data_IF_347275992289
#
_entry.id   IF_347275992289
#
_cell.length_a   1.000
_cell.length_b   1.000
_cell.length_c   1.000
_cell.angle_alpha   90.00
_cell.angle_beta   90.00
_cell.angle_gamma   90.00
#
_symmetry.space_group_name_H-M   'P 1'
#
loop_
_entity.id
_entity.type
_entity.pdbx_description
1 polymer ?
#
# COMPACT_ATOMS: atom_id res chain seq x y z
N UNK A 1 15.71 36.11 -36.14
CA UNK A 1 14.29 35.89 -35.67
C UNK A 1 14.30 34.14 -36.21
N UNK A 2 13.69 33.27 -35.32
CA UNK A 2 13.53 32.71 -33.89
C UNK A 2 13.11 31.10 -34.48
N UNK A 3 13.89 30.31 -33.37
CA UNK A 3 14.09 29.20 -33.44
C UNK A 3 12.42 28.73 -32.69
N UNK A 4 11.79 27.70 -33.51
CA UNK A 4 11.28 26.42 -32.50
C UNK A 4 11.48 24.80 -32.69
N UNK A 5 11.36 24.52 -31.60
CA UNK A 5 10.65 23.83 -30.35
C UNK A 5 10.50 22.67 -30.07
N UNK A 6 10.98 21.77 -29.66
CA UNK A 6 10.87 20.37 -29.22
C UNK A 6 9.91 20.47 -28.01
N UNK A 7 8.72 19.69 -28.93
CA UNK A 7 7.62 18.99 -27.66
C UNK A 7 7.38 17.90 -27.81
N UNK A 8 7.76 16.96 -26.66
CA UNK A 8 7.51 15.81 -26.82
C UNK A 8 6.35 15.10 -26.67
N UNK A 9 5.99 13.89 -27.33
CA UNK A 9 4.90 13.25 -27.51
C UNK A 9 5.03 11.63 -26.85
N UNK A 10 4.77 11.43 -26.06
CA UNK A 10 5.12 10.12 -25.76
C UNK A 10 3.78 8.99 -26.50
N UNK A 11 4.08 7.94 -26.47
CA UNK A 11 3.13 6.41 -27.18
C UNK A 11 3.40 5.64 -26.44
N UNK A 12 2.81 5.06 -25.30
CA UNK A 12 1.71 3.94 -25.59
C UNK A 12 2.08 3.04 -25.52
N UNK A 13 1.96 2.38 -24.28
CA UNK A 13 1.51 0.93 -23.92
C UNK A 13 0.82 -0.33 -25.25
N UNK A 14 1.65 -0.84 -25.90
CA UNK A 14 1.38 -2.14 -26.30
C UNK A 14 2.27 -3.24 -26.69
N UNK A 15 3.48 -3.15 -26.48
CA UNK A 15 4.63 -3.76 -26.76
C UNK A 15 4.87 -4.49 -26.11
N UNK A 16 4.62 -4.41 -24.51
CA UNK A 16 5.56 -5.92 -24.12
C UNK A 16 4.79 -6.83 -23.53
N UNK A 17 3.23 -6.95 -24.08
CA UNK A 17 2.82 -8.50 -23.35
C UNK A 17 3.18 -9.48 -24.85
N UNK A 18 3.04 -9.41 -26.15
CA UNK A 18 3.44 -10.54 -27.29
C UNK A 18 4.88 -10.60 -27.23
N UNK A 19 5.72 -9.82 -26.66
CA UNK A 19 7.12 -10.23 -26.55
C UNK A 19 7.82 -11.62 -25.61
N UNK A 20 6.92 -11.56 -24.26
CA UNK A 20 6.85 -12.89 -23.64
C UNK A 20 6.07 -13.70 -23.60
N UNK A 21 4.78 -13.88 -24.67
CA UNK A 21 4.32 -15.06 -24.77
C UNK A 21 5.13 -15.72 -26.13
N UNK A 22 5.74 -15.22 -26.90
CA UNK A 22 6.45 -15.42 -28.19
C UNK A 22 7.73 -16.03 -27.58
N UNK A 23 8.23 -15.57 -26.31
CA UNK A 23 9.72 -15.66 -25.84
C UNK A 23 9.35 -17.31 -25.08
N UNK A 24 8.31 -17.34 -24.22
CA UNK A 24 7.85 -18.51 -23.69
C UNK A 24 7.25 -19.70 -24.22
N UNK A 25 6.56 -19.77 -25.40
CA UNK A 25 6.49 -21.04 -26.79
C UNK A 25 8.01 -21.06 -26.99
N UNK A 26 9.06 -20.48 -27.55
CA UNK A 26 10.21 -20.83 -28.36
C UNK A 26 10.86 -21.22 -26.86
N UNK A 27 10.97 -21.29 -25.98
CA UNK A 27 11.45 -21.64 -24.58
C UNK A 27 10.88 -23.20 -24.15
N UNK A 28 10.01 -23.52 -24.35
CA UNK A 28 9.11 -24.67 -24.03
C UNK A 28 9.24 -25.70 -25.51
N UNK A 29 9.75 -25.30 -26.55
CA UNK A 29 9.79 -26.26 -27.85
C UNK A 29 11.77 -26.72 -27.92
N UNK A 30 12.74 -26.57 -26.77
CA UNK A 30 13.68 -26.44 -26.97
C UNK A 30 14.32 -28.35 -26.77
N UNK A 31 14.59 -29.09 -27.33
CA UNK A 31 14.74 -30.51 -27.28
C UNK A 31 15.25 -31.06 -25.73
N UNK A 32 14.48 -31.92 -25.12
CA UNK A 32 15.06 -32.42 -24.17
C UNK A 32 16.40 -33.96 -24.76
N UNK A 33 17.50 -33.25 -24.13
CA UNK A 33 19.21 -34.38 -24.30
C UNK A 33 18.91 -35.40 -22.99
N UNK A 34 18.73 -36.67 -23.56
CA UNK A 34 18.81 -37.58 -22.36
C UNK A 34 19.59 -38.22 -21.51
N UNK A 35 21.12 -36.98 -21.12
CA UNK A 35 21.61 -37.69 -20.49
C UNK A 35 22.22 -36.39 -19.99
N UNK A 36 21.73 -35.96 -18.74
CA UNK A 36 21.95 -35.43 -17.22
C UNK A 36 20.64 -35.01 -16.42
N UNK A 37 21.31 -34.14 -15.01
CA UNK A 37 20.12 -33.66 -14.46
C UNK A 37 19.53 -33.03 -15.11
N UNK A 38 18.00 -33.27 -15.28
CA UNK A 38 16.62 -32.89 -15.58
C UNK A 38 16.79 -31.04 -15.47
N UNK A 39 16.37 -30.65 -16.55
CA UNK A 39 16.92 -29.46 -16.61
C UNK A 39 15.76 -28.59 -15.71
N UNK A 40 15.74 -27.59 -15.25
CA UNK A 40 14.59 -27.02 -13.78
C UNK A 40 13.32 -26.12 -15.22
N UNK A 41 12.34 -26.75 -15.64
CA UNK A 41 11.84 -26.26 -16.29
C UNK A 41 11.52 -24.30 -16.41
N UNK A 42 11.66 -23.73 -17.67
CA UNK A 42 11.63 -22.04 -17.62
C UNK A 42 10.86 -21.31 -16.94
N UNK A 43 9.77 -22.10 -16.68
CA UNK A 43 9.01 -21.76 -16.01
C UNK A 43 8.64 -21.29 -14.36
N UNK A 44 9.56 -22.63 -13.91
CA UNK A 44 9.93 -22.95 -12.27
C UNK A 44 11.32 -22.37 -12.05
N UNK A 45 12.22 -21.83 -13.53
CA UNK A 45 13.62 -21.29 -13.03
C UNK A 45 13.04 -19.92 -11.78
N UNK A 46 13.99 -19.79 -11.10
CA UNK A 46 14.21 -18.62 -10.62
C UNK A 46 15.21 -17.43 -11.06
N UNK A 47 14.82 -16.83 -12.14
CA UNK A 47 16.08 -16.40 -12.76
C UNK A 47 16.20 -14.85 -12.60
N UNK A 48 14.71 -14.29 -12.42
CA UNK A 48 14.92 -13.15 -12.13
C UNK A 48 15.33 -12.55 -10.41
N UNK A 49 15.93 -11.81 -10.44
CA UNK A 49 16.75 -10.79 -8.95
C UNK A 49 15.70 -9.80 -8.45
N UNK A 50 15.15 -9.27 -7.44
CA UNK A 50 15.16 -8.49 -6.26
C UNK A 50 16.04 -8.07 -5.80
N UNK A 51 16.68 -7.08 -5.52
CA UNK A 51 17.91 -6.05 -4.50
C UNK A 51 17.20 -5.23 -3.60
N UNK A 52 17.35 -5.08 -2.65
CA UNK A 52 17.17 -4.68 -1.69
C UNK A 52 18.64 -4.17 -1.15
N UNK A 53 19.23 -2.77 -0.92
CA UNK A 53 20.08 -2.73 -0.23
C UNK A 53 19.66 -2.26 1.13
N UNK A 54 19.99 -3.10 2.48
CA UNK A 54 19.83 -2.61 3.57
C UNK A 54 21.35 -2.19 4.52
N UNK A 55 20.80 -1.32 5.96
CA UNK A 55 21.61 -1.19 6.43
C UNK A 55 22.54 -2.44 7.76
N UNK A 56 23.60 -2.00 8.05
CA UNK A 56 24.12 -3.14 9.21
C UNK A 56 23.03 -2.98 10.13
N UNK A 57 22.14 -2.75 10.96
CA UNK A 57 21.22 -3.02 11.57
C UNK A 57 19.89 -4.01 11.29
N UNK A 58 19.61 -3.18 10.07
CA UNK A 58 18.46 -4.02 9.57
C UNK A 58 18.85 -5.47 8.77
N UNK A 59 19.47 -5.62 8.12
CA UNK A 59 20.24 -6.65 8.24
C UNK A 59 20.64 -7.90 9.53
N UNK A 60 20.70 -7.24 10.40
CA UNK A 60 21.07 -7.95 11.86
C UNK A 60 18.94 -8.37 12.29
N UNK A 61 18.50 -7.67 12.14
CA UNK A 61 16.97 -8.07 12.44
C UNK A 61 16.66 -8.95 11.00
N UNK A 62 16.40 -8.57 10.56
CA UNK A 62 16.05 -9.75 9.08
C UNK A 62 16.70 -10.96 9.11
N UNK A 63 17.67 -10.81 9.39
CA UNK A 63 18.49 -12.29 10.26
C UNK A 63 18.25 -12.91 11.12
N UNK A 64 17.85 -12.07 12.15
CA UNK A 64 16.81 -12.56 13.48
C UNK A 64 15.79 -13.20 13.42
N UNK A 65 15.07 -12.63 12.38
CA UNK A 65 13.62 -12.75 12.19
C UNK A 65 13.62 -14.09 11.30
N UNK A 66 14.78 -14.31 10.27
CA UNK A 66 14.69 -15.86 9.46
C UNK A 66 15.17 -16.98 10.62
N UNK A 67 16.39 -16.61 11.44
CA UNK A 67 16.39 -17.97 12.81
C UNK A 67 15.31 -17.92 13.39
N UNK A 68 14.13 -17.24 14.15
CA UNK A 68 13.57 -17.27 14.73
C UNK A 68 12.14 -18.22 13.72
N UNK A 69 12.23 -17.96 12.61
CA UNK A 69 11.37 -18.91 11.83
C UNK A 69 11.64 -19.80 10.90
N UNK A 70 13.07 -20.66 11.69
CA UNK A 70 13.91 -21.67 11.32
C UNK A 70 13.76 -21.81 10.19
N UNK A 71 14.04 -21.01 9.08
CA UNK A 71 14.70 -20.58 7.78
C UNK A 71 15.79 -20.06 6.91
N UNK A 72 15.94 -20.45 6.24
CA UNK A 72 17.40 -19.39 5.82
C UNK A 72 16.69 -17.82 5.39
N UNK A 73 17.91 -17.45 5.36
CA UNK A 73 17.47 -15.71 5.02
C UNK A 73 17.11 -15.43 3.99
N UNK A 74 17.52 -16.09 2.73
CA UNK A 74 17.00 -16.00 1.46
C UNK A 74 15.48 -16.78 1.16
N UNK A 75 14.98 -17.74 1.98
CA UNK A 75 13.59 -17.88 1.68
C UNK A 75 12.55 -17.13 2.62
N UNK A 76 13.51 -16.74 3.71
CA UNK A 76 12.14 -15.83 5.19
C UNK A 76 11.97 -14.38 3.75
N UNK A 77 13.43 -13.55 3.31
CA UNK A 77 13.08 -12.97 2.45
C UNK A 77 12.29 -12.77 1.01
N UNK A 78 12.14 -14.06 0.59
CA UNK A 78 11.28 -14.37 -0.16
C UNK A 78 9.76 -14.83 -0.04
N UNK A 79 9.44 -15.23 1.20
CA UNK A 79 8.16 -15.79 1.82
C UNK A 79 7.75 -14.15 1.87
N UNK A 80 8.55 -13.16 2.68
CA UNK A 80 8.10 -11.61 2.74
C UNK A 80 7.40 -11.17 1.68
N UNK A 81 8.30 -11.19 0.78
CA UNK A 81 8.31 -10.08 -0.30
C UNK A 81 6.94 -11.21 -1.04
N UNK A 82 6.67 -12.04 -0.91
CA UNK A 82 5.35 -13.09 -1.79
C UNK A 82 4.37 -12.99 -0.79
N UNK A 83 4.19 -12.97 0.66
CA UNK A 83 3.31 -13.21 1.29
C UNK A 83 3.23 -12.12 2.40
N UNK A 84 3.88 -11.15 2.86
CA UNK A 84 4.34 -9.97 3.53
C UNK A 84 3.39 -9.00 3.44
N UNK A 85 2.58 -9.14 4.53
CA UNK A 85 1.19 -7.66 4.08
C UNK A 85 1.82 -6.51 4.46
N UNK A 86 1.36 -5.46 3.59
CA UNK A 86 2.00 -4.48 4.16
C UNK A 86 0.85 -3.67 4.19
N UNK A 87 0.73 -3.52 5.78
CA UNK A 87 -0.51 -2.95 6.40
C UNK A 87 -0.48 -0.84 5.56
N UNK A 88 -1.41 -0.99 4.96
CA UNK A 88 -1.66 0.46 5.05
C UNK A 88 -1.67 1.41 6.30
N UNK A 89 -1.20 1.76 6.82
CA UNK A 89 -1.73 2.42 8.27
C UNK A 89 -2.58 2.91 8.43
N UNK A 90 -3.35 3.89 7.32
CA UNK A 90 -4.91 4.67 7.15
C UNK A 90 -4.99 3.85 5.91
N UNK A 91 -6.29 3.26 5.96
CA UNK A 91 -7.21 2.68 4.72
C UNK A 91 -7.47 3.84 4.01
N UNK A 92 -8.32 3.67 2.92
CA UNK A 92 -9.04 4.61 2.42
C UNK A 92 -10.63 4.93 3.28
N UNK A 93 -10.80 3.99 3.62
CA UNK A 93 -12.29 4.34 4.85
C UNK A 93 -11.51 5.43 5.94
N UNK A 94 -10.21 5.01 6.69
CA UNK A 94 -10.34 5.46 7.49
C UNK A 94 -10.12 6.90 7.32
N UNK A 95 -9.63 7.20 5.47
CA UNK A 95 -9.16 8.50 5.20
C UNK A 95 -10.46 9.89 5.16
N UNK A 96 -11.61 8.72 5.15
CA UNK A 96 -13.09 9.06 4.75
C UNK A 96 -13.57 9.47 6.07
N UNK A 97 -13.52 8.77 6.94
CA UNK A 97 -13.93 8.76 8.32
C UNK A 97 -13.85 10.01 8.90
N UNK A 98 -11.32 10.44 8.44
CA UNK A 98 -10.55 11.59 9.18
C UNK A 98 -11.03 12.99 8.49
N UNK A 99 -11.91 12.91 7.27
CA UNK A 99 -12.63 13.78 6.55
C UNK A 99 -13.90 13.96 7.33
N UNK A 100 -14.51 13.77 7.31
CA UNK A 100 -15.66 13.85 8.27
C UNK A 100 -15.78 14.26 9.48
N UNK A 101 -14.61 13.98 10.04
CA UNK A 101 -14.62 14.37 11.39
C UNK A 101 -13.66 15.47 11.19
N UNK A 102 -13.00 16.09 10.10
CA UNK A 102 -12.90 17.33 10.22
C UNK A 102 -14.09 18.28 9.17
N UNK A 103 -14.67 18.05 8.72
CA UNK A 103 -16.24 18.59 8.78
C UNK A 103 -16.53 19.12 9.22
N UNK A 104 -17.12 18.31 10.72
CA UNK A 104 -17.66 18.53 11.83
C UNK A 104 -16.91 19.31 12.91
N UNK A 105 -15.51 19.50 12.68
CA UNK A 105 -14.67 20.22 13.19
C UNK A 105 -15.07 21.77 12.74
N UNK A 106 -14.72 22.13 11.17
CA UNK A 106 -15.53 23.11 10.28
C UNK A 106 -17.04 23.85 11.54
N UNK A 107 -18.03 23.07 11.10
CA UNK A 107 -19.35 23.19 11.53
C UNK A 107 -19.04 23.85 13.25
N UNK A 108 -18.64 23.23 14.12
CA UNK A 108 -18.53 23.46 15.20
C UNK A 108 -17.61 25.31 15.10
N UNK A 109 -16.75 25.77 14.24
CA UNK A 109 -15.89 26.70 13.86
C UNK A 109 -17.06 27.67 13.57
N UNK A 110 -17.97 27.48 12.32
CA UNK A 110 -19.05 28.07 12.05
C UNK A 110 -19.93 28.64 13.39
N UNK A 111 -20.49 27.31 13.94
CA UNK A 111 -21.84 27.44 15.47
C UNK A 111 -20.65 28.62 16.35
N UNK A 112 -19.58 28.77 16.12
CA UNK A 112 -18.88 29.56 17.30
C UNK A 112 -18.51 30.95 16.70
N UNK A 113 -18.68 31.03 15.61
CA UNK A 113 -18.40 32.46 15.18
C UNK A 113 -20.11 33.10 14.87
N UNK A 114 -21.30 32.29 14.82
CA UNK A 114 -22.75 32.53 14.98
C UNK A 114 -22.88 33.18 16.02
N UNK A 115 -22.51 31.94 17.02
CA UNK A 115 -23.08 32.19 18.24
C UNK A 115 -22.43 33.20 18.87
N UNK A 116 -21.35 34.20 19.06
CA UNK A 116 -20.81 35.71 19.22
C UNK A 116 -21.52 36.75 18.49
N UNK A 117 -22.10 36.09 17.68
CA UNK A 117 -22.89 37.52 16.50
C UNK A 117 -24.21 37.30 17.11
N UNK A 118 -24.45 36.24 17.55
CA UNK A 118 -26.08 36.01 17.69
C UNK A 118 -27.17 35.61 19.05
N UNK A 119 -25.94 35.22 19.72
CA UNK A 119 -26.45 34.77 21.08
C UNK A 119 -25.98 33.56 20.99
N UNK A 120 -25.87 32.37 21.91
CA UNK A 120 -26.17 31.05 22.05
C UNK A 120 -26.82 29.79 21.89
N UNK A 121 -28.08 30.52 22.34
CA UNK A 121 -29.37 29.77 22.64
C UNK A 121 -29.98 29.21 21.20
N UNK A 122 -30.03 29.70 20.50
CA UNK A 122 -30.19 29.27 18.72
C UNK A 122 -29.67 27.83 18.51
N UNK A 123 -28.38 27.99 18.90
CA UNK A 123 -27.40 26.89 18.55
C UNK A 123 -27.26 25.89 19.27
N UNK A 124 -27.86 25.93 20.36
CA UNK A 124 -27.87 24.74 21.54
C UNK A 124 -28.41 23.31 21.08
N UNK A 125 -29.30 23.53 19.96
CA UNK A 125 -30.00 21.96 19.37
C UNK A 125 -28.89 21.57 18.76
N UNK A 126 -28.16 22.14 18.10
CA UNK A 126 -27.43 21.93 16.22
C UNK A 126 -26.00 21.23 17.37
N UNK A 127 -25.42 21.99 18.29
CA UNK A 127 -24.26 21.50 18.84
C UNK A 127 -24.51 20.66 19.87
N UNK A 128 -25.72 19.96 20.09
CA UNK A 128 -25.63 18.93 21.35
C UNK A 128 -25.62 17.72 19.68
N UNK A 129 -26.45 17.85 18.18
CA UNK A 129 -26.42 17.00 17.65
C UNK A 129 -24.89 16.73 17.07
N UNK A 130 -23.85 17.55 17.02
CA UNK A 130 -22.74 18.03 16.33
C UNK A 130 -21.50 16.91 17.50
N UNK A 131 -22.39 16.83 18.46
CA UNK A 131 -21.52 16.35 19.81
C UNK A 131 -21.61 14.95 19.72
N UNK A 132 -22.69 14.17 19.90
CA UNK A 132 -23.28 13.00 19.33
C UNK A 132 -22.51 12.59 17.77
N UNK A 133 -22.63 13.29 16.87
CA UNK A 133 -21.95 12.55 15.93
C UNK A 133 -20.66 12.81 15.77
N UNK A 134 -19.82 13.46 16.31
CA UNK A 134 -18.67 13.50 16.49
C UNK A 134 -18.03 12.59 17.26
N UNK A 135 -18.89 12.17 18.45
CA UNK A 135 -18.59 10.85 19.70
C UNK A 135 -18.60 9.68 18.20
N UNK A 136 -19.66 9.38 17.93
CA UNK A 136 -20.07 8.46 16.93
C UNK A 136 -18.70 8.27 16.10
N UNK A 137 -18.35 9.08 15.18
CA UNK A 137 -17.11 8.96 14.28
C UNK A 137 -15.84 8.64 14.87
N UNK A 138 -15.51 9.43 16.05
CA UNK A 138 -14.43 8.79 17.08
C UNK A 138 -14.73 7.25 17.57
N UNK A 139 -15.58 6.93 17.55
CA UNK A 139 -16.03 4.97 17.91
C UNK A 139 -15.80 4.59 16.77
N UNK A 140 -15.96 4.92 15.44
CA UNK A 140 -15.59 4.56 14.40
C UNK A 140 -13.79 4.06 14.01
N UNK A 141 -13.38 5.44 14.52
CA UNK A 141 -11.97 5.10 14.50
C UNK A 141 -11.32 4.54 15.61
N UNK A 142 -11.86 4.50 16.85
CA UNK A 142 -11.54 3.67 17.89
C UNK A 142 -11.91 2.64 17.64
N UNK A 143 -12.70 1.71 17.07
CA UNK A 143 -12.95 0.33 17.17
C UNK A 143 -11.89 -0.38 16.08
N UNK A 144 -11.47 0.50 14.64
CA UNK A 144 -10.45 0.12 14.14
C UNK A 144 -8.88 -0.38 14.61
N UNK A 145 -8.40 0.51 15.23
CA UNK A 145 -7.04 0.73 16.59
C UNK A 145 -7.56 -0.74 17.31
N UNK A 146 -8.53 -1.00 18.27
CA UNK A 146 -8.22 -1.90 18.71
C UNK A 146 -8.01 -3.66 17.75
N UNK A 147 -8.65 -3.73 16.69
CA UNK A 147 -8.59 -4.75 16.32
C UNK A 147 -7.05 -4.82 15.43
N UNK A 148 -6.62 -3.68 15.52
CA UNK A 148 -4.92 -3.69 14.57
C UNK A 148 -3.68 -3.89 16.06
N UNK A 149 -4.63 -4.18 17.08
CA UNK A 149 -3.43 -5.43 18.34
C UNK A 149 -2.62 -6.50 17.72
N UNK A 150 -1.93 -6.13 17.32
CA UNK A 150 -0.60 -6.92 17.15
C UNK A 150 -0.80 -8.70 16.35
N UNK A 151 0.06 -8.55 15.67
CA UNK A 151 0.20 -9.58 15.07
C UNK A 151 1.31 -9.36 14.22
#
# INVERSE_FOLDING_TARGET
MLCPGQRESSPGGRRFENEYFKNRMYFLMKENKKNGRPKIEAIRQKSRIVSTRLTADELILVTQRAEQAGVKLSRYAREMLLKGKIVQRITPEDAKTLRLLANEANNINQLAHKANAEGYEPMMKVNAYLAVKINDIIKRLSDDWKNNKRR
#
